data_IF_546733398839
#
_entry.id   IF_546733398839
#
_cell.length_a   1.000
_cell.length_b   1.000
_cell.length_c   1.000
_cell.angle_alpha   90.00
_cell.angle_beta   90.00
_cell.angle_gamma   90.00
#
_symmetry.space_group_name_H-M   'P 1'
#
loop_
_entity.id
_entity.type
_entity.pdbx_description
1 polymer ?
#
# COMPACT_ATOMS: atom_id res chain seq x y z
N UNK A 1 -10.89 -11.46 -13.23
CA UNK A 1 -10.87 -10.20 -12.57
C UNK A 1 -9.79 -9.01 -12.64
N UNK A 2 -9.18 -8.30 -13.22
CA UNK A 2 -7.89 -7.61 -12.91
C UNK A 2 -8.20 -5.98 -11.63
N UNK A 3 -7.67 -6.05 -11.14
CA UNK A 3 -7.55 -5.23 -9.66
C UNK A 3 -6.76 -4.27 -10.47
N UNK A 4 -7.16 -3.08 -10.62
CA UNK A 4 -5.85 -1.96 -11.19
C UNK A 4 -6.00 -0.78 -9.80
N UNK A 5 -6.75 -0.53 -9.16
CA UNK A 5 -6.54 0.78 -8.45
C UNK A 5 -7.80 0.36 -6.92
N UNK A 6 -7.18 -0.72 -6.22
CA UNK A 6 -7.77 -1.00 -5.06
C UNK A 6 -7.15 0.38 -4.35
N UNK A 7 -8.72 0.54 -3.08
CA UNK A 7 -8.35 1.61 -2.20
C UNK A 7 -8.33 0.90 -0.86
N UNK A 8 -7.64 1.26 0.18
CA UNK A 8 -8.08 0.56 1.55
C UNK A 8 -7.55 2.00 2.65
N UNK A 9 -9.04 2.06 3.07
CA UNK A 9 -9.02 3.47 3.54
C UNK A 9 -9.25 3.35 5.48
N UNK A 10 -8.13 3.31 6.62
CA UNK A 10 -8.44 3.06 7.94
C UNK A 10 -8.96 1.77 8.17
N UNK A 11 -8.15 0.86 7.37
CA UNK A 11 -8.28 -0.69 7.74
C UNK A 11 -6.84 -1.21 8.23
N UNK A 12 -5.67 -0.80 7.60
CA UNK A 12 -4.62 -1.57 7.89
C UNK A 12 -3.71 -1.42 9.29
N UNK A 13 -4.26 -0.32 9.94
CA UNK A 13 -3.68 -0.53 11.40
C UNK A 13 -4.67 -1.17 12.31
N UNK A 14 -5.67 -1.84 11.91
CA UNK A 14 -6.27 -2.66 12.51
C UNK A 14 -5.71 -3.75 13.21
N UNK A 15 -4.76 -4.49 11.69
CA UNK A 15 -4.32 -5.19 11.76
C UNK A 15 -3.03 -5.86 12.84
N UNK A 16 -2.76 -6.60 13.13
CA UNK A 16 -1.59 -7.12 13.74
C UNK A 16 -0.70 -7.17 12.44
N UNK A 17 0.48 -6.90 12.99
CA UNK A 17 1.86 -7.14 12.00
C UNK A 17 1.69 -8.12 11.02
N UNK A 18 1.65 -9.17 11.61
CA UNK A 18 1.66 -10.38 10.63
C UNK A 18 0.64 -10.48 9.48
N UNK A 19 -1.22 -10.38 9.73
CA UNK A 19 -1.94 -9.84 8.97
C UNK A 19 -1.41 -7.86 8.50
N UNK A 20 -1.36 -7.57 8.37
CA UNK A 20 -0.97 -6.19 7.66
C UNK A 20 0.71 -6.75 6.22
N UNK A 21 1.16 -7.79 6.50
CA UNK A 21 1.81 -7.87 5.78
C UNK A 21 1.48 -8.94 4.76
N UNK A 22 0.79 -9.89 5.68
CA UNK A 22 -0.34 -10.80 4.47
C UNK A 22 -1.26 -9.93 3.71
N UNK A 23 -1.48 -9.07 4.19
CA UNK A 23 -2.35 -8.09 3.01
C UNK A 23 -1.90 -7.34 2.10
N UNK A 24 -0.51 -7.02 2.48
CA UNK A 24 0.20 -6.55 1.11
C UNK A 24 0.69 -7.38 0.53
N UNK A 25 1.01 -8.25 1.14
CA UNK A 25 1.88 -9.46 0.28
C UNK A 25 0.50 -10.17 -1.18
N UNK A 26 -0.68 -10.33 -0.35
CA UNK A 26 -1.77 -10.40 -1.38
C UNK A 26 -2.37 -9.16 -2.19
N UNK A 27 -2.11 -7.80 -1.50
CA UNK A 27 -2.54 -7.01 -2.39
C UNK A 27 -1.18 -6.88 -3.56
N UNK A 28 0.11 -7.39 -3.87
CA UNK A 28 0.79 -7.23 -4.53
C UNK A 28 0.51 -8.63 -5.39
N UNK A 29 0.32 -9.41 -5.21
CA UNK A 29 0.05 -11.16 -5.64
C UNK A 29 -1.64 -10.49 -6.84
N UNK A 30 -2.67 -9.66 -6.17
CA UNK A 30 -3.53 -9.33 -7.21
C UNK A 30 -3.92 -8.58 -8.22
N UNK A 31 -2.52 -7.16 -8.13
CA UNK A 31 -2.40 -6.54 -8.82
C UNK A 31 -1.82 -7.14 -9.82
N UNK A 32 -2.21 -6.27 -11.23
CA UNK A 32 -1.31 -6.59 -12.44
C UNK A 32 -0.10 -5.57 -12.21
N UNK A 33 1.38 -6.28 -12.84
CA UNK A 33 1.86 -4.85 -13.00
C UNK A 33 1.98 -3.73 -13.26
N UNK A 34 2.40 -2.73 -12.73
CA UNK A 34 1.84 -1.24 -12.73
C UNK A 34 0.21 -0.88 -12.26
N UNK A 35 -0.15 -2.08 -11.32
CA UNK A 35 -1.56 -1.80 -10.74
C UNK A 35 -0.76 -0.88 -9.69
N UNK A 36 -2.26 -0.05 -9.16
CA UNK A 36 -1.79 0.95 -7.83
C UNK A 36 -2.88 0.65 -6.78
N UNK A 37 -2.27 0.18 -5.55
CA UNK A 37 -2.96 0.49 -4.24
C UNK A 37 -2.64 1.62 -4.02
N UNK A 38 -3.86 2.50 -2.92
CA UNK A 38 -4.16 3.24 -3.04
C UNK A 38 -4.83 2.94 -0.82
N UNK A 39 -3.95 3.65 -0.31
CA UNK A 39 -4.02 3.74 1.08
C UNK A 39 -4.37 4.95 1.92
N UNK A 40 -4.92 5.42 2.55
CA UNK A 40 -5.01 6.32 3.86
C UNK A 40 -5.39 5.71 5.01
N UNK A 41 -4.12 5.97 5.65
CA UNK A 41 -3.90 5.11 7.03
C UNK A 41 -3.51 6.01 7.84
N UNK A 42 -3.34 5.77 9.66
CA UNK A 42 -3.09 6.53 10.54
C UNK A 42 -1.54 5.87 10.82
N UNK A 43 -0.89 4.96 10.52
CA UNK A 43 0.33 4.64 10.60
C UNK A 43 0.91 4.14 9.39
N UNK A 44 0.99 5.38 8.34
CA UNK A 44 2.07 5.29 7.31
C UNK A 44 3.00 4.86 6.66
N UNK A 45 4.31 5.71 7.71
CA UNK A 45 5.23 5.54 7.26
C UNK A 45 5.56 3.73 7.78
N UNK A 46 4.78 3.41 8.81
CA UNK A 46 5.33 2.19 8.62
C UNK A 46 5.11 0.77 7.49
N UNK A 47 3.47 1.28 7.31
CA UNK A 47 3.25 0.64 5.92
C UNK A 47 3.60 1.07 4.76
N UNK A 48 4.33 2.02 4.84
CA UNK A 48 5.15 2.18 3.62
C UNK A 48 6.55 1.75 3.51
N UNK A 49 7.07 1.79 4.73
CA UNK A 49 8.21 0.82 4.41
C UNK A 49 8.43 -0.62 4.01
N UNK A 50 6.72 -1.38 5.09
CA UNK A 50 6.59 -3.06 4.76
C UNK A 50 6.03 -2.68 3.03
N UNK A 51 5.57 -1.78 2.55
CA UNK A 51 4.95 -1.69 0.84
C UNK A 51 6.15 -1.51 0.40
N UNK A 52 7.35 -1.34 0.55
CA UNK A 52 8.08 -1.19 -0.46
C UNK A 52 9.20 -2.37 0.09
N UNK A 53 9.03 -2.98 1.24
CA UNK A 53 9.89 -4.41 0.98
C UNK A 53 9.14 -5.22 0.54
N UNK A 54 7.71 -5.05 0.12
CA UNK A 54 7.15 -6.04 -0.99
C UNK A 54 7.19 -5.88 -2.59
N UNK A 55 8.63 -4.59 -2.38
CA UNK A 55 8.44 -4.38 -3.94
C UNK A 55 7.41 -3.24 -4.60
N UNK A 56 6.60 -2.87 -3.67
CA UNK A 56 5.97 -1.13 -4.44
C UNK A 56 7.14 -0.58 -4.57
N UNK A 57 6.73 0.44 -5.66
CA UNK A 57 6.93 1.97 -5.37
C UNK A 57 6.48 2.76 -4.75
N UNK A 58 6.21 3.32 -3.53
CA UNK A 58 5.45 3.76 -2.65
C UNK A 58 6.05 5.70 -2.80
N UNK A 59 4.82 6.28 -3.15
CA UNK A 59 4.53 7.68 -2.98
C UNK A 59 3.94 8.45 -2.07
N UNK A 60 4.40 9.27 -0.65
CA UNK A 60 3.02 9.68 -0.47
C UNK A 60 2.91 11.04 -1.03
N UNK A 61 1.13 10.85 -1.22
CA UNK A 61 0.45 12.26 -1.37
C UNK A 61 0.35 12.80 -0.99
N UNK A 62 0.39 13.20 0.59
CA UNK A 62 0.02 14.39 1.38
C UNK A 62 -0.91 13.29 3.41
N UNK A 63 -1.22 14.39 3.68
CA UNK A 63 -2.12 13.74 5.02
C UNK A 63 -2.99 14.70 5.29
N UNK A 64 -4.06 14.52 6.02
CA UNK A 64 -4.73 15.18 6.79
C UNK A 64 -5.40 15.12 8.23
N UNK A 65 -5.46 15.83 9.04
CA UNK A 65 -5.68 15.42 10.24
C UNK A 65 -7.02 15.60 10.70
N UNK A 66 -7.57 14.51 10.84
CA UNK A 66 -9.02 14.27 11.43
C UNK A 66 -8.86 14.10 12.96
N UNK A 67 -10.20 14.89 13.51
CA UNK A 67 -10.30 14.94 15.11
C UNK A 67 -10.16 13.27 15.95
N UNK A 68 -10.59 12.24 15.37
CA UNK A 68 -10.93 10.98 15.99
C UNK A 68 -9.35 9.95 16.04
N UNK A 69 -8.83 10.43 14.74
CA UNK A 69 -7.73 9.09 13.74
C UNK A 69 -6.22 9.94 13.89
N UNK A 70 -6.34 11.38 14.44
CA UNK A 70 -5.11 11.90 14.10
C UNK A 70 -4.44 12.39 13.09
N UNK A 71 -3.12 11.97 12.06
CA UNK A 71 -2.84 12.45 10.92
C UNK A 71 -2.90 11.13 10.14
N UNK A 72 -4.07 11.20 9.27
CA UNK A 72 -4.21 10.22 8.23
C UNK A 72 -3.52 10.60 7.05
N UNK A 73 -2.33 9.50 6.48
CA UNK A 73 -1.61 9.78 5.07
C UNK A 73 -2.11 9.29 3.99
N UNK A 74 -2.10 9.65 2.92
CA UNK A 74 -2.18 9.08 1.85
C UNK A 74 -1.09 8.55 0.86
N UNK A 75 -1.03 7.35 0.33
CA UNK A 75 0.19 7.00 0.06
C UNK A 75 -0.57 6.13 -1.32
N UNK A 76 0.25 5.90 -2.56
CA UNK A 76 0.10 5.21 -3.18
C UNK A 76 1.47 4.28 -3.64
N UNK A 77 1.09 3.15 -3.70
CA UNK A 77 1.52 2.08 -3.80
C UNK A 77 1.54 1.63 -5.32
N UNK A 78 2.50 1.10 -5.89
CA UNK A 78 2.27 0.96 -7.38
C UNK A 78 3.16 -0.27 -7.53
N UNK A 79 2.73 -1.52 -8.17
CA UNK A 79 3.64 -2.66 -8.01
C UNK A 79 4.76 -2.47 -9.45
N UNK A 80 5.53 -2.62 -9.05
CA UNK A 80 6.94 -2.10 -10.35
C UNK A 80 6.79 -3.57 -10.98
N UNK A 81 6.75 -3.23 -12.60
CA UNK A 81 7.20 -4.25 -13.64
C UNK A 81 8.57 -4.97 -13.49
N UNK A 82 9.04 -6.30 -12.96
CA UNK A 82 9.79 -7.07 -12.51
C UNK A 82 10.31 -7.01 -14.08
N UNK A 83 11.71 -6.05 -14.66
CA UNK A 83 12.42 -6.40 -15.31
C UNK A 83 13.17 -7.54 -15.58
N UNK A 84 12.60 -8.39 -16.48
CA UNK A 84 13.74 -9.74 -16.18
C UNK A 84 15.10 -9.38 -17.54
N UNK A 85 16.29 -9.88 -16.57
CA UNK A 85 17.33 -9.42 -17.56
C UNK A 85 17.59 -9.55 -19.06
N UNK A 86 16.18 -10.48 -19.23
CA UNK A 86 16.40 -11.36 -20.50
C UNK A 86 15.73 -10.64 -21.96
N UNK A 87 14.95 -9.14 -21.40
CA UNK A 87 14.02 -8.38 -22.02
C UNK A 87 15.02 -7.42 -23.13
#
# INVERSE_FOLDING_TARGET
MVVRYPVSSLTLHHLDPDAREAALTESFRVLKPEGRLHIADVQAQRLADMARNHGFEVAELGSRRLNVFGSVHFLRCVRKRVHRPED
#
